data_IF_626131817725
#
_entry.id   IF_626131817725
#
_cell.length_a   1.000
_cell.length_b   1.000
_cell.length_c   1.000
_cell.angle_alpha   90.00
_cell.angle_beta   90.00
_cell.angle_gamma   90.00
#
_symmetry.space_group_name_H-M   'P 1'
#
loop_
_entity.id
_entity.type
_entity.pdbx_description
1 polymer ?
#
# COMPACT_ATOMS: atom_id res chain seq x y z
N UNK A 1 -0.73 18.59 -3.60
CA UNK A 1 -1.31 17.05 -3.82
C UNK A 1 -2.26 17.14 -4.54
N UNK A 2 -2.55 15.96 -4.78
CA UNK A 2 -3.10 15.42 -6.16
C UNK A 2 -3.79 14.02 -5.85
N UNK A 3 -5.02 13.29 -6.22
CA UNK A 3 -5.05 12.58 -6.17
C UNK A 3 -4.92 11.14 -7.30
N UNK A 4 -3.62 10.52 -7.49
CA UNK A 4 -3.81 9.98 -8.51
C UNK A 4 -4.48 8.14 -8.45
N UNK A 5 -5.46 7.63 -7.23
CA UNK A 5 -5.80 7.07 -7.74
C UNK A 5 -6.84 6.28 -6.32
N UNK A 6 -7.90 5.93 -6.80
CA UNK A 6 -8.66 5.51 -5.10
C UNK A 6 -9.55 4.45 -5.46
N UNK A 7 -10.08 3.78 -4.50
CA UNK A 7 -10.97 2.61 -4.31
C UNK A 7 -11.78 2.62 -3.49
N UNK A 8 -12.90 2.15 -3.47
CA UNK A 8 -14.40 2.47 -2.81
C UNK A 8 -14.76 0.88 -1.99
N UNK A 9 -15.10 0.85 -1.09
CA UNK A 9 -15.11 -0.53 -0.45
C UNK A 9 -15.35 -0.15 1.26
N UNK A 10 -15.96 -1.09 1.81
CA UNK A 10 -16.30 -1.31 3.22
C UNK A 10 -15.47 -1.43 3.77
N UNK A 11 -14.24 -0.66 4.06
CA UNK A 11 -12.86 -1.04 5.24
C UNK A 11 -13.19 -0.81 6.41
N UNK A 12 -14.32 -0.32 7.32
CA UNK A 12 -14.34 -0.51 8.61
C UNK A 12 -15.34 -1.56 9.20
N UNK A 13 -15.87 -2.18 8.43
CA UNK A 13 -16.86 -3.18 8.56
C UNK A 13 -18.29 -2.94 8.74
N UNK A 14 -18.60 -1.40 8.33
CA UNK A 14 -19.75 -0.67 8.91
C UNK A 14 -20.84 -0.58 8.09
N UNK A 15 -20.78 -1.67 7.13
CA UNK A 15 -21.81 -1.76 5.83
C UNK A 15 -22.13 -0.15 4.75
N UNK A 16 -21.12 0.82 4.89
CA UNK A 16 -20.98 1.81 3.85
C UNK A 16 -19.21 1.50 2.91
N UNK A 17 -20.17 2.35 1.93
CA UNK A 17 -18.67 2.19 0.99
C UNK A 17 -17.73 3.10 1.87
N UNK A 18 -16.38 3.21 2.05
CA UNK A 18 -15.25 3.92 2.53
C UNK A 18 -14.33 4.18 1.19
N UNK A 19 -13.58 4.85 1.65
CA UNK A 19 -12.48 5.38 0.49
C UNK A 19 -10.95 5.02 0.76
N UNK A 20 -10.16 4.24 0.01
CA UNK A 20 -9.32 4.51 -0.13
C UNK A 20 -8.57 4.91 -1.39
N UNK A 21 -7.56 6.38 -0.72
CA UNK A 21 -6.86 7.46 -1.68
C UNK A 21 -5.71 7.30 -1.91
N UNK A 22 -4.87 6.93 -2.88
CA UNK A 22 -3.74 7.50 -3.08
C UNK A 22 -3.64 8.55 -3.72
N UNK A 23 -2.97 9.36 -3.04
CA UNK A 23 -2.16 11.08 -3.20
C UNK A 23 -1.00 11.55 -3.17
N UNK A 24 -0.90 12.62 -4.26
CA UNK A 24 0.46 12.63 -4.58
C UNK A 24 1.18 14.03 -4.93
N UNK A 25 2.57 14.36 -4.45
CA UNK A 25 2.56 15.58 -4.86
C UNK A 25 3.82 15.99 -5.02
N UNK A 26 4.53 16.67 -5.82
CA UNK A 26 6.42 16.65 -6.05
C UNK A 26 7.05 16.16 -4.85
N UNK A 27 7.99 15.31 -4.81
CA UNK A 27 8.98 15.23 -3.47
C UNK A 27 9.69 16.58 -3.48
N UNK A 28 10.14 16.60 -2.22
CA UNK A 28 10.98 17.55 -1.44
C UNK A 28 12.71 17.22 -2.49
N UNK A 29 13.20 18.30 -2.88
CA UNK A 29 14.47 18.07 -3.77
C UNK A 29 15.62 17.32 -2.70
N UNK A 30 15.47 17.42 -1.71
CA UNK A 30 16.27 16.95 -0.53
C UNK A 30 16.35 14.97 -0.23
N UNK A 31 15.23 14.79 -1.24
CA UNK A 31 15.09 13.24 -0.84
C UNK A 31 15.86 12.10 -1.66
N UNK A 32 16.85 12.85 -2.19
CA UNK A 32 17.69 12.02 -3.17
C UNK A 32 16.51 11.02 -4.52
N UNK A 33 15.39 11.56 -5.28
CA UNK A 33 14.46 11.70 -5.68
C UNK A 33 14.75 12.10 -7.11
N UNK A 34 14.40 11.58 -8.50
CA UNK A 34 14.50 12.79 -9.30
C UNK A 34 13.52 13.98 -9.59
N UNK A 35 14.35 15.16 -10.08
CA UNK A 35 13.42 16.32 -10.01
C UNK A 35 11.63 16.30 -10.40
N UNK A 36 11.13 15.45 -11.09
CA UNK A 36 9.97 15.21 -11.43
C UNK A 36 9.07 14.17 -10.41
N UNK A 37 9.58 13.38 -9.04
CA UNK A 37 9.56 12.48 -8.53
C UNK A 37 8.11 12.99 -7.74
N UNK A 38 7.17 12.19 -7.76
CA UNK A 38 5.89 12.30 -7.05
C UNK A 38 6.25 11.39 -5.60
N UNK A 39 5.84 12.01 -4.30
CA UNK A 39 5.87 11.42 -2.87
C UNK A 39 3.85 11.49 -3.07
N UNK A 40 4.03 9.97 -2.19
CA UNK A 40 2.74 9.60 -2.11
C UNK A 40 2.17 9.36 -0.26
N UNK A 41 0.72 9.49 -0.19
CA UNK A 41 0.01 9.50 0.54
C UNK A 41 -0.64 8.84 0.60
N UNK A 42 -0.86 7.48 0.80
CA UNK A 42 -2.43 6.89 1.27
C UNK A 42 -3.10 7.43 2.42
N UNK A 43 -4.81 7.64 1.72
CA UNK A 43 -5.52 8.07 2.64
C UNK A 43 -6.74 6.54 2.98
N UNK A 44 -7.24 6.84 4.16
CA UNK A 44 -8.24 6.30 4.52
C UNK A 44 -9.41 7.09 5.00
N UNK A 45 -10.32 7.51 3.95
CA UNK A 45 -11.04 7.99 3.93
C UNK A 45 -12.73 7.22 4.49
N UNK A 46 -13.15 7.75 6.20
CA UNK A 46 -14.49 6.90 6.15
C UNK A 46 -15.60 7.57 6.05
N UNK A 47 -16.47 7.21 5.64
CA UNK A 47 -17.80 7.49 5.48
C UNK A 47 -19.21 7.42 7.24
N UNK A 48 -19.16 8.33 7.42
CA UNK A 48 -19.65 8.37 8.82
C UNK A 48 -21.30 8.76 8.41
N UNK A 49 -21.73 8.53 7.03
CA UNK A 49 -23.07 9.08 6.85
C UNK A 49 -22.83 10.40 5.89
N UNK A 50 -23.21 10.06 4.40
CA UNK A 50 -22.94 11.27 3.57
C UNK A 50 -23.93 12.28 4.34
N UNK A 51 -23.54 13.46 3.76
CA UNK A 51 -22.27 14.24 3.20
C UNK A 51 -21.15 13.63 4.47
N UNK A 52 -20.93 13.33 5.63
CA UNK A 52 -19.90 13.46 6.68
C UNK A 52 -18.84 12.08 5.97
N UNK A 53 -17.92 12.50 5.51
CA UNK A 53 -16.37 11.89 5.17
C UNK A 53 -14.99 12.72 5.88
N UNK A 54 -14.65 11.68 6.72
CA UNK A 54 -13.02 11.93 7.83
C UNK A 54 -12.15 11.16 7.19
N UNK A 55 -10.95 11.64 6.79
CA UNK A 55 -9.52 11.09 7.00
C UNK A 55 -9.17 10.28 8.36
N UNK A 56 -9.38 8.59 8.30
CA UNK A 56 -9.59 8.34 9.43
C UNK A 56 -7.81 7.65 9.64
N UNK A 57 -6.91 7.70 8.64
CA UNK A 57 -5.35 7.28 8.93
C UNK A 57 -4.94 7.55 7.73
N UNK A 58 -3.45 8.26 7.90
CA UNK A 58 -2.96 8.29 6.81
C UNK A 58 -1.78 8.01 6.66
N UNK A 59 -0.88 7.07 5.73
CA UNK A 59 0.62 6.51 5.57
C UNK A 59 1.25 7.21 4.56
N UNK A 60 2.41 7.26 4.76
CA UNK A 60 3.17 8.22 3.82
C UNK A 60 4.52 7.04 3.03
N UNK A 61 4.43 5.95 3.93
CA UNK A 61 5.45 5.22 3.64
C UNK A 61 4.94 3.61 3.15
N UNK A 62 4.17 3.41 2.65
CA UNK A 62 3.24 2.50 2.53
C UNK A 62 3.29 2.01 0.82
N UNK A 63 3.53 3.12 0.34
CA UNK A 63 3.37 3.31 -1.28
C UNK A 63 4.85 4.51 -1.43
N UNK A 64 6.03 3.89 -2.47
CA UNK A 64 7.46 4.55 -2.67
C UNK A 64 6.60 5.63 -3.63
N UNK A 65 7.80 7.04 -4.05
CA UNK A 65 7.65 7.51 -4.77
C UNK A 65 7.30 6.92 -6.17
N UNK A 66 6.81 7.95 -7.35
CA UNK A 66 6.37 7.68 -8.56
C UNK A 66 7.23 7.31 -9.70
N UNK A 67 8.69 7.18 -9.37
CA UNK A 67 9.64 6.48 -10.21
C UNK A 67 10.54 5.49 -9.63
N UNK A 68 10.28 5.60 -8.30
CA UNK A 68 11.33 4.65 -7.11
C UNK A 68 11.21 2.79 -7.26
N UNK A 69 10.15 2.23 -8.37
CA UNK A 69 10.17 1.07 -8.85
C UNK A 69 11.58 0.14 -8.80
N UNK A 70 12.39 0.93 -8.75
CA UNK A 70 14.03 0.13 -9.14
C UNK A 70 14.37 -0.41 -10.09
N UNK A 71 15.88 -0.74 -10.65
CA UNK A 71 16.14 -0.70 -12.32
C UNK A 71 15.71 -0.11 -13.20
N UNK A 72 15.39 1.28 -13.20
CA UNK A 72 14.90 2.13 -14.30
C UNK A 72 13.10 1.96 -14.66
N UNK A 73 12.76 1.04 -13.92
CA UNK A 73 11.25 0.67 -14.35
C UNK A 73 10.16 1.59 -13.90
N UNK A 74 10.13 2.22 -13.35
CA UNK A 74 9.45 3.30 -13.04
C UNK A 74 8.44 3.45 -11.81
N UNK A 75 7.44 3.48 -11.77
CA UNK A 75 6.46 3.28 -10.89
C UNK A 75 6.25 2.43 -10.51
N UNK A 76 6.54 2.00 -8.87
CA UNK A 76 6.42 0.48 -7.92
C UNK A 76 4.53 0.18 -8.09
N UNK A 77 3.79 1.53 -8.02
CA UNK A 77 2.47 1.47 -7.26
C UNK A 77 1.75 0.40 -8.04
N UNK A 78 1.34 -0.78 -8.13
CA UNK A 78 0.43 -1.87 -8.86
C UNK A 78 -1.01 -1.69 -8.73
N UNK A 79 -1.98 -1.15 -7.36
CA UNK A 79 -2.85 -1.04 -7.31
C UNK A 79 -3.32 -1.39 -5.59
N UNK A 80 -4.14 -1.38 -5.38
CA UNK A 80 -5.20 -1.09 -4.19
C UNK A 80 -6.51 -2.37 -4.21
N UNK A 81 -6.84 -3.39 -3.51
CA UNK A 81 -7.36 -4.18 -3.77
C UNK A 81 -8.33 -4.23 -2.39
N UNK A 82 -9.64 -4.36 -2.46
CA UNK A 82 -10.70 -4.36 -1.34
C UNK A 82 -11.18 -5.60 -1.22
N UNK A 83 -10.89 -6.48 -0.01
CA UNK A 83 -11.72 -7.93 -0.11
C UNK A 83 -12.55 -7.90 1.21
N UNK A 84 -13.78 -7.77 1.36
CA UNK A 84 -14.25 -7.59 2.66
C UNK A 84 -13.99 -6.24 3.25
N UNK A 85 -13.22 -6.72 4.88
CA UNK A 85 -12.61 -5.42 5.79
C UNK A 85 -10.93 -5.38 6.00
N UNK A 86 -10.91 -6.34 4.46
CA UNK A 86 -9.10 -6.46 4.37
C UNK A 86 -9.18 -5.46 3.12
N UNK A 87 -8.04 -4.73 3.04
CA UNK A 87 -7.08 -3.82 1.83
C UNK A 87 -5.65 -4.06 1.54
N UNK A 88 -5.47 -4.74 0.47
CA UNK A 88 -4.10 -4.32 0.30
C UNK A 88 -3.85 -3.74 -0.67
N UNK A 89 -2.30 -3.09 -0.16
CA UNK A 89 -1.59 -2.34 -0.92
C UNK A 89 -0.49 -3.08 -2.08
N UNK A 90 -0.14 -2.89 -3.70
CA UNK A 90 0.28 -4.24 -4.18
C UNK A 90 1.19 -2.78 -5.25
N UNK A 91 2.54 -3.60 -5.03
CA UNK A 91 3.89 -2.74 -5.47
C UNK A 91 4.42 -4.09 -6.58
N UNK A 92 5.37 -3.47 -7.31
CA UNK A 92 6.05 -4.11 -8.06
C UNK A 92 7.34 -3.84 -8.73
N UNK A 93 8.37 -4.42 -8.11
CA UNK A 93 9.77 -3.61 -8.40
C UNK A 93 10.66 -4.51 -9.24
N UNK A 94 11.42 -4.04 -9.77
CA UNK A 94 12.34 -4.13 -10.63
C UNK A 94 12.35 -4.75 -12.18
N UNK A 95 13.27 -5.10 -12.85
CA UNK A 95 12.64 -5.35 -14.50
C UNK A 95 12.68 -6.93 -14.82
N UNK A 96 14.26 -7.47 -15.34
CA UNK A 96 13.85 -8.79 -15.20
C UNK A 96 13.91 -9.71 -14.13
N UNK A 97 14.50 -9.35 -12.72
CA UNK A 97 14.05 -9.73 -11.95
C UNK A 97 13.40 -8.82 -10.87
N UNK A 98 12.69 -9.35 -10.70
CA UNK A 98 11.17 -8.67 -10.06
C UNK A 98 10.56 -8.50 -8.54
N UNK A 99 10.44 -8.08 -7.71
CA UNK A 99 9.88 -7.94 -6.82
C UNK A 99 8.28 -7.74 -6.55
N UNK A 100 7.34 -8.60 -6.28
CA UNK A 100 5.85 -7.79 -5.99
C UNK A 100 5.51 -8.15 -4.35
N UNK A 101 5.14 -6.64 -4.15
CA UNK A 101 4.99 -6.72 -2.34
C UNK A 101 3.56 -7.08 -2.34
N UNK A 102 3.03 -7.42 -1.25
CA UNK A 102 1.41 -7.18 -1.29
C UNK A 102 1.39 -6.59 0.28
N UNK A 103 0.84 -5.69 0.91
CA UNK A 103 1.10 -5.20 2.26
C UNK A 103 -0.65 -4.70 2.43
N UNK A 104 -1.28 -6.14 3.55
CA UNK A 104 -2.62 -6.84 3.79
C UNK A 104 -3.07 -5.53 5.20
N UNK A 105 -3.96 -4.71 5.08
CA UNK A 105 -4.67 -4.41 6.08
C UNK A 105 -5.77 -5.06 6.85
N UNK A 106 -5.94 -5.06 7.71
CA UNK A 106 -7.56 -5.28 8.36
C UNK A 106 -8.19 -4.14 9.38
N UNK A 107 -9.33 -4.13 9.25
CA UNK A 107 -10.22 -3.30 10.55
C UNK A 107 -10.18 -4.20 11.72
N UNK A 108 -9.51 -3.91 12.72
CA UNK A 108 -9.60 -4.71 14.26
C UNK A 108 -10.63 -3.88 15.05
N UNK A 109 -11.57 -4.27 14.92
CA UNK A 109 -13.00 -3.40 15.84
C UNK A 109 -12.89 -3.56 17.24
N UNK A 110 -11.66 -4.36 17.87
CA UNK A 110 -11.90 -4.01 19.30
C UNK A 110 -10.61 -2.72 19.39
N UNK A 111 -9.64 -2.49 18.34
CA UNK A 111 -8.89 -1.75 18.38
C UNK A 111 -9.72 0.02 17.64
N UNK A 112 -10.39 -0.30 16.79
CA UNK A 112 -10.59 0.57 16.20
C UNK A 112 -10.09 1.30 15.46
N UNK A 113 -9.30 0.16 14.51
CA UNK A 113 -8.37 0.45 13.54
C UNK A 113 -7.85 -0.63 12.73
N UNK A 114 -7.06 -0.08 11.82
CA UNK A 114 -6.58 -0.76 10.38
C UNK A 114 -5.35 -1.50 10.93
N UNK A 115 -5.00 -2.69 10.98
CA UNK A 115 -3.60 -3.40 11.76
C UNK A 115 -3.54 -4.38 10.17
N UNK A 116 -1.48 -4.10 10.23
CA UNK A 116 -0.61 -5.26 9.76
C UNK A 116 -1.23 -6.66 9.48
N UNK A 117 -2.22 -6.82 8.50
CA UNK A 117 -2.36 -8.13 8.50
C UNK A 117 -1.39 -9.45 8.11
N UNK A 118 -1.21 -9.60 6.91
CA UNK A 118 0.13 -9.76 6.38
C UNK A 118 1.04 -8.54 5.20
N UNK A 119 2.22 -8.88 4.90
CA UNK A 119 3.19 -8.42 4.42
C UNK A 119 4.09 -9.69 3.70
N UNK A 120 3.25 -9.99 2.22
CA UNK A 120 4.02 -11.09 1.47
C UNK A 120 5.08 -10.42 0.26
N UNK A 121 6.23 -10.98 -0.19
CA UNK A 121 6.85 -10.91 -0.94
C UNK A 121 7.23 -12.23 -2.22
N UNK A 122 6.72 -12.15 -3.19
CA UNK A 122 7.18 -12.88 -4.61
C UNK A 122 8.11 -12.34 -5.34
N UNK A 123 8.78 -13.27 -5.21
CA UNK A 123 10.46 -12.87 -6.33
C UNK A 123 9.89 -13.30 -7.50
N UNK A 124 10.22 -13.01 -9.07
CA UNK A 124 10.32 -13.18 -10.08
C UNK A 124 12.20 -13.28 -10.86
N UNK A 125 11.85 -14.35 -11.63
CA UNK A 125 13.05 -13.70 -12.65
C UNK A 125 12.54 -14.23 -14.24
N UNK A 126 12.63 -13.10 -15.15
CA UNK A 126 12.52 -13.43 -16.28
C UNK A 126 13.53 -14.64 -17.12
N UNK A 127 14.56 -14.53 -16.44
CA UNK A 127 15.14 -16.25 -17.05
C UNK A 127 14.37 -17.12 -16.34
N UNK A 128 13.51 -17.31 -15.42
CA UNK A 128 12.79 -18.67 -14.82
C UNK A 128 11.76 -18.79 -15.87
N UNK A 129 12.27 -19.97 -16.67
CA UNK A 129 10.87 -21.08 -17.64
C UNK A 129 10.59 -21.93 -16.86
N UNK A 130 10.46 -22.09 -15.65
CA UNK A 130 9.95 -23.33 -14.92
C UNK A 130 8.91 -22.48 -14.43
N UNK A 131 8.65 -21.54 -14.15
CA UNK A 131 7.27 -21.03 -13.42
C UNK A 131 7.57 -21.17 -11.74
N UNK A 132 8.75 -20.88 -11.34
CA UNK A 132 8.49 -21.23 -9.88
C UNK A 132 8.51 -19.89 -9.45
N UNK A 133 7.03 -19.48 -8.56
CA UNK A 133 7.12 -18.66 -7.37
C UNK A 133 7.86 -18.52 -6.61
N UNK A 134 8.33 -17.92 -5.79
CA UNK A 134 9.13 -17.66 -4.18
C UNK A 134 8.05 -17.03 -3.60
N UNK A 135 7.26 -17.60 -2.75
CA UNK A 135 6.04 -16.62 -1.60
C UNK A 135 6.97 -16.46 -0.75
N UNK A 136 7.81 -15.31 -0.41
CA UNK A 136 8.22 -15.71 1.20
C UNK A 136 7.23 -14.36 1.90
N UNK A 137 6.81 -14.97 2.94
CA UNK A 137 6.58 -13.72 4.06
C UNK A 137 7.54 -13.20 4.97
N UNK A 138 7.77 -11.85 4.07
CA UNK A 138 8.78 -10.89 5.08
C UNK A 138 9.15 -10.65 6.00
N UNK A 139 7.56 -10.07 6.67
CA UNK A 139 7.60 -9.82 8.28
C UNK A 139 7.25 -11.23 9.31
N UNK A 140 7.83 -11.18 9.75
CA UNK A 140 7.64 -12.03 11.05
C UNK A 140 5.84 -12.16 11.91
N UNK A 141 5.11 -13.29 11.09
CA UNK A 141 3.81 -13.36 11.83
C UNK A 141 4.24 -12.75 13.35
N UNK A 142 4.85 -12.31 13.83
CA UNK A 142 5.14 -11.96 15.14
C UNK A 142 4.24 -10.18 15.41
N UNK A 143 4.77 -9.52 14.36
CA UNK A 143 4.13 -8.01 14.21
C UNK A 143 2.44 -8.09 13.30
N UNK A 144 2.08 -9.16 12.92
CA UNK A 144 0.65 -9.27 12.45
C UNK A 144 -0.24 -8.83 13.63
N UNK A 145 -1.24 -8.24 13.16
CA UNK A 145 -2.42 -7.61 14.16
C UNK A 145 -1.75 -6.70 15.50
N UNK A 146 -0.58 -6.22 15.10
CA UNK A 146 -0.07 -5.00 15.99
C UNK A 146 0.30 -3.77 15.55
N UNK A 147 1.03 -3.62 14.08
CA UNK A 147 1.19 -2.37 13.55
C UNK A 147 0.04 -1.90 13.10
N UNK A 148 -0.73 -0.57 13.48
CA UNK A 148 -1.17 0.34 12.84
C UNK A 148 -0.74 0.48 11.43
N UNK A 149 -2.05 0.65 10.70
CA UNK A 149 -1.49 1.22 9.19
C UNK A 149 -0.73 2.64 9.01
N UNK A 150 -1.19 3.73 10.08
CA UNK A 150 -0.52 4.48 10.04
C UNK A 150 1.06 4.54 10.46
N UNK A 151 1.15 3.37 11.40
CA UNK A 151 2.90 3.33 11.76
C UNK A 151 3.50 2.22 11.10
N UNK A 152 2.99 1.59 10.12
CA UNK A 152 3.27 0.97 9.03
C UNK A 152 4.78 1.50 8.54
N UNK A 153 5.87 1.25 8.29
CA UNK A 153 7.14 1.97 7.94
C UNK A 153 7.43 0.61 6.35
N UNK A 154 7.53 1.07 5.70
CA UNK A 154 7.72 0.25 4.28
C UNK A 154 9.19 -0.53 4.41
N UNK A 155 9.28 -1.31 3.84
CA UNK A 155 10.47 -2.41 4.15
C UNK A 155 10.79 -3.22 3.20
N UNK A 156 11.50 -2.54 1.90
CA UNK A 156 11.26 -2.32 0.61
C UNK A 156 13.16 -1.97 0.30
#
# INVERSE_FOLDING_TARGET
MKVAEFKAGDINADGRPDLIVLAEQPCATDEGVGGDSRCRTVLLVVNDGFPKLRIAATNDAVVECSDCGGAGVGDPFSGIVIKGNYFSIESLYGACDKTHFVVTFHYNRARRDWLLHRFGRVDYSCQDTTGNEVEEGLEAEKDYGKVPFADFQGGY
#
